data_IF_487140192666
#
_entry.id   IF_487140192666
#
_cell.length_a   1.000
_cell.length_b   1.000
_cell.length_c   1.000
_cell.angle_alpha   90.00
_cell.angle_beta   90.00
_cell.angle_gamma   90.00
#
_symmetry.space_group_name_H-M   'P 1'
#
loop_
_entity.id
_entity.type
_entity.pdbx_description
1 polymer ?
#
# COMPACT_ATOMS: atom_id res chain seq x y z
N UNK A 1 -17.39 -5.44 -12.61
CA UNK A 1 -17.07 -6.10 -11.77
C UNK A 1 -17.79 -6.76 -10.28
N UNK A 2 -19.37 -7.73 -10.98
CA UNK A 2 -20.51 -7.52 -10.40
C UNK A 2 -20.30 -7.81 -9.12
N UNK A 3 -21.40 -7.54 -8.21
CA UNK A 3 -21.64 -7.43 -6.70
C UNK A 3 -21.38 -9.29 -6.30
N UNK A 4 -22.44 -10.00 -7.05
CA UNK A 4 -22.19 -11.43 -7.11
C UNK A 4 -21.05 -12.27 -7.23
N UNK A 5 -19.89 -11.75 -7.83
CA UNK A 5 -18.59 -12.33 -8.27
C UNK A 5 -17.47 -12.51 -6.71
N UNK A 6 -18.08 -11.27 -6.12
CA UNK A 6 -16.90 -10.98 -4.90
C UNK A 6 -17.41 -11.63 -3.60
N UNK A 7 -18.84 -11.92 -3.96
CA UNK A 7 -19.59 -13.62 -2.79
C UNK A 7 -19.12 -14.54 -3.05
N UNK A 8 -18.92 -15.12 -3.72
CA UNK A 8 -18.21 -16.78 -4.59
C UNK A 8 -16.81 -16.31 -4.10
N UNK A 9 -15.71 -15.64 -3.84
CA UNK A 9 -14.50 -16.06 -4.25
C UNK A 9 -13.96 -16.66 -2.52
N UNK A 10 -13.75 -17.74 -2.28
CA UNK A 10 -12.74 -18.23 -1.45
C UNK A 10 -10.95 -17.91 -1.10
N UNK A 11 -10.50 -17.95 -0.48
CA UNK A 11 -8.84 -17.74 -0.46
C UNK A 11 -8.50 -19.48 -0.16
N UNK A 12 -7.40 -19.12 -0.82
CA UNK A 12 -6.99 -21.03 -0.75
C UNK A 12 -7.29 -21.68 0.64
N UNK A 13 -6.65 -20.83 1.50
CA UNK A 13 -6.43 -21.69 2.90
C UNK A 13 -7.76 -21.82 3.66
N UNK A 14 -9.46 -21.16 2.72
CA UNK A 14 -10.45 -21.41 3.56
C UNK A 14 -11.20 -22.36 2.68
N UNK A 15 -10.61 -23.00 1.69
CA UNK A 15 -10.93 -24.04 0.44
C UNK A 15 -10.72 -25.13 0.86
N UNK A 16 -9.41 -25.10 1.61
CA UNK A 16 -8.42 -26.07 2.13
C UNK A 16 -9.23 -26.98 3.59
N UNK A 17 -9.84 -26.27 4.26
CA UNK A 17 -11.05 -26.73 5.22
C UNK A 17 -12.41 -26.82 5.19
N UNK A 18 -13.02 -27.54 3.69
CA UNK A 18 -13.59 -27.69 3.43
C UNK A 18 -13.79 -29.27 3.35
N UNK A 19 -14.54 -30.12 3.27
CA UNK A 19 -14.76 -31.46 3.36
C UNK A 19 -14.51 -31.96 1.83
N UNK A 20 -13.71 -32.82 1.03
CA UNK A 20 -13.90 -33.16 0.02
C UNK A 20 -14.42 -33.54 -0.50
N UNK A 21 -15.97 -33.65 -1.25
CA UNK A 21 -16.92 -34.68 -1.78
C UNK A 21 -16.60 -35.18 -3.13
N UNK A 22 -16.43 -36.07 -3.63
CA UNK A 22 -16.40 -37.24 -4.85
C UNK A 22 -15.10 -37.64 -5.24
N UNK A 23 -14.83 -38.41 -4.72
CA UNK A 23 -13.48 -39.21 -4.94
C UNK A 23 -14.03 -40.31 -6.12
N UNK A 24 -13.98 -39.81 -7.18
CA UNK A 24 -14.67 -40.52 -8.46
C UNK A 24 -13.77 -41.34 -9.62
N UNK A 25 -12.58 -41.16 -9.79
CA UNK A 25 -11.31 -41.14 -10.98
C UNK A 25 -9.67 -41.67 -9.70
N UNK A 26 -9.78 -43.12 -9.22
CA UNK A 26 -8.48 -43.47 -9.05
C UNK A 26 -8.45 -44.71 -9.31
N UNK A 27 -7.84 -45.24 -9.81
CA UNK A 27 -7.68 -46.37 -10.73
C UNK A 27 -6.54 -47.64 -9.39
N UNK A 28 -7.10 -48.36 -8.79
CA UNK A 28 -6.46 -49.47 -7.99
C UNK A 28 -5.04 -50.04 -9.06
N UNK A 29 -3.98 -50.23 -7.75
CA UNK A 29 -3.39 -51.01 -8.77
C UNK A 29 -2.43 -51.71 -7.68
N UNK A 30 -2.14 -52.80 -7.47
CA UNK A 30 -1.58 -53.68 -6.66
C UNK A 30 -0.14 -54.25 -7.51
N UNK A 31 1.17 -54.29 -6.48
CA UNK A 31 1.25 -55.13 -6.14
C UNK A 31 3.35 -54.37 -6.05
N UNK A 32 3.84 -55.10 -5.21
CA UNK A 32 5.11 -55.79 -5.17
C UNK A 32 6.05 -55.65 -6.15
N UNK A 33 7.17 -55.69 -5.70
CA UNK A 33 8.93 -55.49 -5.15
C UNK A 33 9.40 -54.71 -5.69
N UNK A 34 10.97 -55.30 -5.05
CA UNK A 34 12.08 -54.30 -4.37
C UNK A 34 13.03 -53.84 -5.32
N UNK A 35 14.09 -53.84 -4.00
CA UNK A 35 15.78 -53.44 -4.68
C UNK A 35 16.38 -52.22 -4.07
N UNK A 36 17.19 -52.26 -2.93
CA UNK A 36 17.87 -53.08 -2.48
C UNK A 36 19.25 -51.77 -1.75
N UNK A 37 19.97 -52.30 -0.36
CA UNK A 37 21.40 -51.73 -0.36
C UNK A 37 22.13 -53.07 0.30
N UNK A 38 23.24 -53.24 -0.03
CA UNK A 38 24.22 -53.51 0.72
C UNK A 38 24.24 -53.39 2.33
N UNK A 39 24.75 -54.49 3.22
CA UNK A 39 26.51 -54.95 2.95
C UNK A 39 25.98 -55.59 4.21
N UNK A 40 26.66 -56.89 4.13
CA UNK A 40 27.34 -58.07 5.35
C UNK A 40 26.85 -58.27 6.78
N UNK A 41 26.61 -59.74 6.79
CA UNK A 41 27.18 -60.66 7.55
C UNK A 41 27.22 -62.36 8.11
N UNK A 42 28.14 -62.80 7.27
CA UNK A 42 28.24 -64.52 8.22
C UNK A 42 27.25 -65.16 8.53
N UNK A 43 27.13 -66.78 8.63
CA UNK A 43 27.18 -67.85 9.08
C UNK A 43 25.97 -68.76 8.66
N UNK A 44 26.38 -69.86 8.08
CA UNK A 44 26.06 -71.19 7.91
C UNK A 44 25.35 -71.91 8.90
N UNK A 45 24.73 -73.29 8.92
CA UNK A 45 24.59 -73.99 7.84
C UNK A 45 23.02 -75.01 8.71
N UNK A 46 22.14 -75.47 7.72
CA UNK A 46 21.55 -76.65 8.04
C UNK A 46 19.97 -76.52 6.60
N UNK A 47 20.68 -77.47 5.88
CA UNK A 47 20.02 -78.80 5.83
C UNK A 47 18.26 -78.71 6.28
N UNK A 48 17.50 -79.04 5.09
CA UNK A 48 16.72 -80.95 5.00
C UNK A 48 16.30 -80.85 3.50
N UNK A 49 17.11 -81.74 3.03
CA UNK A 49 16.17 -82.83 2.15
C UNK A 49 15.02 -83.20 2.28
N UNK A 50 14.23 -83.53 1.06
CA UNK A 50 12.61 -83.85 0.60
C UNK A 50 12.56 -84.43 -0.92
N UNK A 51 13.47 -85.40 -1.10
CA UNK A 51 12.83 -85.95 -2.26
C UNK A 51 13.87 -87.52 -2.49
N UNK A 52 12.94 -88.50 -2.72
CA UNK A 52 12.75 -89.71 -2.71
C UNK A 52 13.44 -90.57 -3.72
N UNK A 53 14.26 -91.86 -2.81
CA UNK A 53 14.37 -92.85 -3.34
C UNK A 53 14.55 -93.29 -4.93
N UNK A 54 15.97 -93.78 -4.79
CA UNK A 54 16.53 -94.94 -6.36
C UNK A 54 16.27 -96.45 -5.87
N UNK A 55 15.71 -97.42 -6.55
CA UNK A 55 16.32 -98.86 -6.79
C UNK A 55 16.14 -99.26 -8.10
N UNK A 56 17.02 -99.85 -8.45
CA UNK A 56 17.21 -100.69 -9.82
C UNK A 56 16.15 -101.50 -10.12
N UNK A 57 15.86 -102.05 -11.21
CA UNK A 57 15.75 -103.44 -11.87
C UNK A 57 16.32 -103.16 -13.44
N UNK A 58 17.16 -104.68 -13.41
CA UNK A 58 18.11 -105.26 -14.18
C UNK A 58 17.34 -105.81 -15.35
N UNK A 59 17.50 -105.39 -16.81
CA UNK A 59 17.75 -106.47 -17.75
C UNK A 59 18.63 -105.83 -19.06
N UNK A 60 19.37 -106.90 -19.31
CA UNK A 60 20.63 -106.53 -20.31
C UNK A 60 19.83 -106.82 -21.57
N UNK A 61 21.18 -106.40 -22.77
CA UNK A 61 21.35 -106.42 -24.03
C UNK A 61 21.01 -105.90 -25.25
N UNK A 62 22.17 -105.50 -26.62
CA UNK A 62 21.80 -105.10 -27.61
C UNK A 62 21.83 -104.14 -28.06
N UNK A 63 22.71 -103.44 -28.90
CA UNK A 63 22.39 -103.21 -30.22
C UNK A 63 22.04 -101.98 -30.74
N UNK A 64 22.81 -101.08 -30.92
CA UNK A 64 22.91 -100.53 -32.44
C UNK A 64 21.74 -98.99 -32.65
N UNK A 65 22.26 -98.02 -32.36
CA UNK A 65 21.52 -97.06 -33.72
C UNK A 65 20.47 -96.39 -33.32
N UNK A 66 20.32 -95.31 -32.76
CA UNK A 66 19.13 -94.11 -33.03
C UNK A 66 20.19 -93.11 -32.44
N UNK A 67 19.89 -92.09 -33.54
CA UNK A 67 19.57 -90.66 -33.41
C UNK A 67 18.96 -90.43 -32.30
N UNK A 68 20.00 -89.91 -31.12
CA UNK A 68 19.71 -89.37 -29.66
C UNK A 68 20.13 -88.11 -29.57
N UNK A 69 19.55 -87.38 -29.36
CA UNK A 69 20.40 -85.26 -29.17
C UNK A 69 20.40 -86.01 -27.57
N UNK A 70 21.88 -85.72 -27.04
CA UNK A 70 22.47 -85.11 -25.44
C UNK A 70 22.01 -84.28 -24.74
N UNK A 71 21.43 -84.37 -24.21
CA UNK A 71 21.12 -83.87 -22.78
C UNK A 71 21.79 -82.51 -22.77
N UNK A 72 23.15 -82.23 -23.07
CA UNK A 72 23.93 -81.03 -23.41
C UNK A 72 23.73 -80.31 -24.74
N UNK A 73 23.39 -80.96 -25.43
CA UNK A 73 23.29 -80.24 -27.14
C UNK A 73 21.30 -80.27 -26.80
N UNK A 74 20.74 -80.41 -25.94
CA UNK A 74 19.28 -79.72 -25.97
C UNK A 74 19.69 -78.05 -25.11
N UNK A 75 20.24 -78.90 -24.15
CA UNK A 75 20.77 -77.66 -23.10
C UNK A 75 21.48 -76.56 -23.46
N UNK A 76 21.99 -76.44 -24.63
CA UNK A 76 23.36 -75.98 -25.72
C UNK A 76 22.32 -75.14 -26.34
N UNK A 77 21.07 -75.50 -26.91
CA UNK A 77 20.78 -74.77 -28.20
C UNK A 77 19.47 -74.37 -27.23
N UNK A 78 18.84 -74.32 -26.29
CA UNK A 78 17.57 -73.56 -25.28
C UNK A 78 18.25 -72.55 -25.01
N UNK A 79 19.76 -72.67 -23.97
CA UNK A 79 20.62 -71.47 -23.58
C UNK A 79 20.92 -70.77 -25.03
N UNK A 80 21.15 -70.66 -26.53
CA UNK A 80 21.39 -69.84 -27.12
C UNK A 80 20.34 -69.83 -27.45
N UNK A 81 19.37 -70.15 -28.02
CA UNK A 81 17.86 -69.66 -28.44
C UNK A 81 17.16 -68.28 -26.81
N UNK A 82 17.55 -68.83 -25.81
CA UNK A 82 17.31 -68.37 -24.71
C UNK A 82 18.04 -66.59 -24.55
N UNK A 83 19.42 -66.68 -24.57
CA UNK A 83 20.41 -65.77 -24.88
C UNK A 83 20.15 -65.22 -26.31
N UNK A 84 19.65 -65.69 -27.63
CA UNK A 84 19.70 -64.59 -28.24
C UNK A 84 18.18 -63.90 -28.28
N UNK A 85 16.90 -64.73 -27.78
CA UNK A 85 15.88 -63.43 -27.62
C UNK A 85 15.94 -62.93 -26.39
N UNK A 86 16.72 -62.96 -25.49
CA UNK A 86 16.95 -62.35 -23.99
C UNK A 86 17.95 -61.08 -24.72
N UNK A 87 19.03 -60.85 -25.13
CA UNK A 87 19.67 -60.28 -26.30
C UNK A 87 18.55 -59.24 -26.90
N UNK A 88 17.83 -60.02 -27.78
CA UNK A 88 17.06 -59.14 -28.71
C UNK A 88 16.22 -58.29 -28.33
N UNK A 89 15.05 -59.03 -26.96
CA UNK A 89 14.36 -58.22 -26.41
C UNK A 89 15.25 -56.45 -25.56
N UNK A 90 16.50 -57.16 -24.40
CA UNK A 90 16.96 -56.49 -24.16
C UNK A 90 17.95 -55.43 -24.91
N UNK A 91 17.98 -55.33 -26.54
CA UNK A 91 18.80 -54.68 -26.76
C UNK A 91 17.81 -53.96 -27.66
N UNK A 92 16.05 -54.48 -27.41
CA UNK A 92 15.51 -53.08 -28.21
C UNK A 92 14.73 -52.09 -27.15
N UNK A 93 14.84 -53.21 -25.83
CA UNK A 93 14.10 -51.96 -24.44
C UNK A 93 15.62 -51.28 -24.59
N UNK A 94 16.52 -51.26 -25.10
CA UNK A 94 17.72 -50.53 -24.32
C UNK A 94 17.56 -49.06 -25.64
N UNK A 95 17.33 -49.46 -26.99
CA UNK A 95 17.39 -48.83 -27.86
C UNK A 95 15.74 -47.53 -27.80
N UNK A 96 14.90 -48.27 -27.47
CA UNK A 96 13.59 -47.56 -27.17
C UNK A 96 13.78 -46.61 -25.43
N UNK A 97 14.35 -46.77 -24.40
CA UNK A 97 15.07 -46.53 -23.35
C UNK A 97 16.00 -45.09 -23.83
N UNK A 98 17.19 -45.51 -25.05
CA UNK A 98 17.73 -44.11 -25.42
C UNK A 98 16.87 -43.26 -25.99
N UNK A 99 16.25 -43.32 -27.13
CA UNK A 99 14.89 -42.80 -27.56
C UNK A 99 14.08 -42.05 -26.39
N UNK A 100 14.08 -42.43 -25.53
CA UNK A 100 13.37 -41.44 -24.30
C UNK A 100 14.18 -41.09 -23.69
N UNK A 101 15.11 -41.24 -23.36
CA UNK A 101 16.40 -40.47 -22.72
C UNK A 101 16.95 -39.52 -23.92
N UNK A 102 16.91 -39.38 -24.67
CA UNK A 102 17.52 -38.41 -25.58
C UNK A 102 16.36 -37.42 -26.08
N UNK A 103 15.06 -38.02 -26.29
CA UNK A 103 13.61 -37.06 -25.84
C UNK A 103 13.45 -36.27 -24.75
N UNK A 104 14.02 -37.06 -23.57
CA UNK A 104 13.97 -36.04 -22.10
C UNK A 104 15.27 -35.11 -22.15
N UNK A 105 16.24 -35.33 -22.41
CA UNK A 105 17.71 -34.07 -22.65
C UNK A 105 17.10 -32.76 -23.65
N UNK A 106 16.40 -33.11 -24.22
CA UNK A 106 15.67 -31.81 -25.63
C UNK A 106 14.99 -31.55 -24.64
N UNK A 107 14.07 -32.06 -23.96
CA UNK A 107 12.83 -31.51 -23.18
C UNK A 107 13.64 -30.56 -22.01
N UNK A 108 14.72 -31.38 -21.35
CA UNK A 108 15.41 -30.52 -20.01
C UNK A 108 16.19 -29.08 -21.02
N UNK A 109 17.22 -29.22 -21.74
CA UNK A 109 17.87 -28.32 -22.51
C UNK A 109 16.70 -27.35 -22.97
N UNK A 110 15.67 -27.26 -23.14
CA UNK A 110 14.31 -26.72 -23.21
C UNK A 110 14.17 -26.13 -22.49
N UNK A 111 13.90 -26.63 -21.31
CA UNK A 111 13.41 -26.09 -20.06
C UNK A 111 14.31 -25.02 -19.10
N UNK A 112 15.74 -25.58 -19.29
CA UNK A 112 16.36 -24.85 -18.87
C UNK A 112 16.68 -23.27 -19.66
N UNK A 113 16.91 -23.45 -20.81
CA UNK A 113 16.64 -22.10 -22.13
C UNK A 113 15.64 -20.96 -21.65
N UNK A 114 14.36 -21.65 -21.38
CA UNK A 114 13.59 -21.20 -20.67
C UNK A 114 13.67 -20.50 -19.56
N UNK A 115 13.91 -21.25 -18.32
CA UNK A 115 14.39 -20.69 -17.20
C UNK A 115 15.39 -19.86 -17.17
N UNK A 116 16.45 -19.89 -17.96
CA UNK A 116 17.71 -18.55 -17.98
C UNK A 116 16.65 -17.25 -18.49
N UNK A 117 15.83 -17.26 -19.06
CA UNK A 117 15.26 -16.30 -19.73
C UNK A 117 14.14 -15.30 -19.38
N UNK A 118 13.39 -16.79 -18.74
CA UNK A 118 12.52 -16.16 -17.40
C UNK A 118 13.23 -15.36 -16.16
N UNK A 119 14.46 -16.21 -16.02
CA UNK A 119 15.39 -15.60 -14.89
C UNK A 119 16.10 -13.96 -15.29
N UNK A 120 16.57 -14.15 -16.36
CA UNK A 120 16.99 -12.81 -17.19
C UNK A 120 16.09 -11.56 -16.97
N UNK A 121 14.70 -12.04 -17.21
CA UNK A 121 13.62 -10.99 -17.68
C UNK A 121 13.05 -10.63 -15.75
N UNK A 122 13.16 -11.77 -15.28
CA UNK A 122 12.63 -11.07 -13.47
C UNK A 122 13.76 -10.08 -13.13
N UNK A 123 15.48 -10.21 -13.40
CA UNK A 123 16.08 -9.88 -12.75
C UNK A 123 16.22 -8.18 -13.47
N UNK A 124 15.82 -7.83 -15.09
CA UNK A 124 16.00 -6.45 -15.62
C UNK A 124 14.12 -6.39 -14.91
N UNK A 125 12.89 -6.41 -14.81
CA UNK A 125 12.06 -6.21 -14.33
C UNK A 125 12.18 -5.74 -12.16
N UNK A 126 13.15 -6.57 -11.85
CA UNK A 126 13.52 -5.94 -10.61
C UNK A 126 14.40 -4.62 -10.24
N UNK A 127 15.65 -4.97 -11.17
CA UNK A 127 16.05 -3.29 -11.22
C UNK A 127 14.97 -2.32 -12.41
N UNK A 128 14.39 -2.58 -13.00
CA UNK A 128 13.68 -1.26 -13.30
C UNK A 128 12.15 -0.86 -12.31
N UNK A 129 12.34 -2.09 -11.22
CA UNK A 129 11.31 -1.29 -10.09
C UNK A 129 11.67 -1.10 -9.12
N UNK A 130 13.07 -1.37 -8.63
CA UNK A 130 14.26 -0.67 -7.87
C UNK A 130 14.48 0.97 -8.01
N UNK A 131 14.78 0.95 -9.65
CA UNK A 131 14.88 2.34 -10.29
C UNK A 131 13.32 3.19 -10.18
N UNK A 132 12.72 2.59 -10.34
CA UNK A 132 10.98 3.41 -10.30
C UNK A 132 10.67 3.42 -8.83
N UNK A 133 11.05 2.72 -7.56
CA UNK A 133 11.02 3.27 -6.40
C UNK A 133 11.48 4.44 -6.21
N UNK A 134 12.94 4.31 -6.57
CA UNK A 134 14.18 5.31 -6.23
C UNK A 134 13.78 6.73 -6.51
N UNK A 135 13.12 6.60 -7.95
CA UNK A 135 13.00 7.95 -8.85
C UNK A 135 11.34 8.37 -8.14
N UNK A 136 10.20 7.64 -7.01
CA UNK A 136 9.70 7.98 -7.05
C UNK A 136 9.27 8.79 -5.33
N UNK A 137 9.88 7.89 -4.67
CA UNK A 137 10.72 8.40 -3.28
C UNK A 137 11.79 9.94 -3.51
N UNK A 138 12.84 10.18 -4.93
CA UNK A 138 13.01 11.53 -4.81
C UNK A 138 12.01 12.42 -5.43
N UNK A 139 11.21 12.06 -6.39
CA UNK A 139 9.78 13.04 -6.75
C UNK A 139 8.85 13.56 -5.64
N UNK A 140 8.57 12.73 -4.73
CA UNK A 140 7.48 12.56 -3.45
C UNK A 140 8.47 13.49 -2.33
N UNK A 141 9.71 13.25 -2.23
CA UNK A 141 10.60 14.29 -1.18
C UNK A 141 10.78 16.13 -2.15
N UNK A 142 10.84 15.78 -3.57
CA UNK A 142 11.05 16.96 -4.31
C UNK A 142 9.02 17.71 -4.33
N UNK A 143 8.01 17.07 -4.66
CA UNK A 143 7.19 17.61 -3.99
C UNK A 143 6.51 18.02 -3.04
N UNK A 144 6.96 17.60 -2.08
CA UNK A 144 6.78 17.89 -0.89
C UNK A 144 7.61 19.02 -1.01
N UNK A 145 8.15 19.26 -0.73
CA UNK A 145 9.44 20.13 -0.85
C UNK A 145 8.92 21.65 -1.28
N UNK A 146 8.40 21.14 -2.58
CA UNK A 146 7.90 22.46 -3.68
C UNK A 146 6.86 23.28 -2.95
N UNK A 147 5.80 21.92 -2.17
CA UNK A 147 4.65 22.40 -1.89
C UNK A 147 4.71 23.73 -0.21
N UNK A 148 5.27 22.41 0.33
CA UNK A 148 5.99 23.31 1.71
C UNK A 148 6.75 24.57 1.44
N UNK A 149 7.59 25.30 0.22
CA UNK A 149 7.59 26.53 0.14
C UNK A 149 7.10 27.56 -1.09
N UNK A 150 6.24 26.68 -1.87
CA UNK A 150 5.07 27.55 -1.89
C UNK A 150 4.14 28.37 -0.76
N UNK A 151 3.90 27.18 -0.21
CA UNK A 151 2.87 27.27 1.59
C UNK A 151 3.19 28.58 1.70
N UNK A 152 4.99 28.15 2.18
CA UNK A 152 5.43 30.09 2.85
C UNK A 152 4.78 31.22 2.07
N UNK A 153 5.50 30.93 0.45
CA UNK A 153 5.54 32.04 -0.24
C UNK A 153 4.17 32.93 -0.51
N UNK A 154 2.87 32.02 -0.23
CA UNK A 154 1.85 32.43 -0.05
C UNK A 154 1.26 32.40 0.78
N UNK A 155 2.00 32.65 2.26
CA UNK A 155 1.93 33.05 3.45
C UNK A 155 2.08 34.38 3.44
N UNK A 156 3.28 34.47 3.13
CA UNK A 156 4.09 35.82 3.05
C UNK A 156 3.52 36.76 2.27
N UNK A 157 3.05 35.83 1.29
CA UNK A 157 2.22 37.49 0.53
C UNK A 157 0.91 38.05 1.20
N UNK A 158 0.55 37.14 2.28
CA UNK A 158 -0.51 37.55 3.37
C UNK A 158 -0.37 38.23 4.27
N UNK A 159 1.31 38.67 4.31
CA UNK A 159 1.34 39.07 5.80
C UNK A 159 0.71 40.07 6.42
N UNK A 160 0.79 41.29 5.60
CA UNK A 160 0.08 42.52 5.84
C UNK A 160 -1.04 42.47 5.19
N UNK A 161 -1.90 41.69 4.97
CA UNK A 161 -3.74 41.69 4.81
C UNK A 161 -4.30 41.15 6.58
N UNK A 162 -5.76 41.80 6.36
CA UNK A 162 -6.67 41.31 7.36
C UNK A 162 -7.90 41.21 6.60
N UNK A 163 -8.30 40.05 7.21
CA UNK A 163 -9.38 39.35 6.81
C UNK A 163 -10.80 40.42 7.70
N UNK A 164 -11.58 40.66 7.26
CA UNK A 164 -12.95 41.21 7.95
C UNK A 164 -14.23 40.63 7.71
N UNK A 165 -14.78 40.23 8.88
CA UNK A 165 -16.15 39.31 8.73
C UNK A 165 -17.56 39.60 8.89
N UNK A 166 -18.26 39.40 8.45
CA UNK A 166 -19.93 40.11 9.13
C UNK A 166 -19.91 41.44 8.93
N UNK A 167 -19.36 42.20 7.80
CA UNK A 167 -19.50 43.27 6.96
C UNK A 167 -20.97 43.11 6.00
N UNK A 168 -22.39 43.63 6.05
CA UNK A 168 -23.05 43.36 5.30
C UNK A 168 -23.17 44.05 4.14
N UNK A 169 -23.56 43.30 2.69
CA UNK A 169 -23.23 43.88 1.74
C UNK A 169 -24.14 44.69 0.94
N UNK A 170 -23.68 46.01 0.72
CA UNK A 170 -24.44 47.03 -0.03
C UNK A 170 -23.87 47.87 -1.00
N UNK A 171 -25.15 47.60 -2.49
CA UNK A 171 -24.51 48.60 -3.79
C UNK A 171 -23.48 49.63 -4.00
N UNK A 172 -23.97 50.47 -2.89
CA UNK A 172 -23.10 51.69 -2.55
C UNK A 172 -21.98 51.45 -1.75
N UNK A 173 -21.75 50.76 -1.21
CA UNK A 173 -21.02 50.49 -0.53
C UNK A 173 -19.42 51.29 -0.26
N UNK A 174 -18.72 52.13 0.60
CA UNK A 174 -17.42 52.30 0.69
C UNK A 174 -15.98 51.48 1.57
N UNK A 175 -15.62 50.50 1.31
CA UNK A 175 -15.11 50.03 1.90
C UNK A 175 -14.11 50.67 2.67
N UNK A 176 -13.24 51.67 1.93
CA UNK A 176 -12.35 52.33 2.56
C UNK A 176 -12.80 53.30 3.81
N UNK A 177 -13.97 53.70 3.65
CA UNK A 177 -14.21 54.54 5.28
C UNK A 177 -14.72 53.60 5.76
N UNK A 178 -15.51 52.61 5.99
CA UNK A 178 -15.49 51.41 6.59
C UNK A 178 -14.20 50.75 7.53
N UNK A 179 -12.98 50.71 6.92
CA UNK A 179 -11.86 50.36 7.25
C UNK A 179 -11.42 51.55 8.37
N UNK A 180 -11.26 52.84 8.02
CA UNK A 180 -11.41 53.72 8.22
C UNK A 180 -11.85 53.89 9.83
N UNK A 181 -13.36 53.75 9.63
CA UNK A 181 -14.06 53.75 10.71
C UNK A 181 -13.40 52.70 11.62
N UNK A 182 -13.63 51.55 11.18
CA UNK A 182 -13.00 50.60 12.60
C UNK A 182 -11.70 50.84 12.95
N UNK A 183 -10.84 51.73 12.24
CA UNK A 183 -9.62 51.93 12.70
C UNK A 183 -9.84 52.96 14.27
N UNK A 184 -10.78 54.22 14.02
CA UNK A 184 -11.26 54.94 14.63
C UNK A 184 -11.85 54.36 15.68
N UNK A 185 -12.89 53.74 15.93
CA UNK A 185 -13.73 52.86 17.12
C UNK A 185 -12.68 51.98 18.04
N UNK A 186 -11.63 51.67 17.37
CA UNK A 186 -10.50 50.10 17.69
C UNK A 186 -9.53 51.33 18.71
N UNK A 187 -9.43 52.59 18.75
CA UNK A 187 -8.17 53.69 19.02
C UNK A 187 -6.65 53.10 18.02
N UNK A 188 -7.14 52.95 17.13
CA UNK A 188 -6.06 52.48 16.27
C UNK A 188 -6.07 53.60 14.90
N UNK A 189 -6.04 54.44 14.83
CA UNK A 189 -6.58 55.30 13.21
C UNK A 189 -5.43 54.39 12.02
N UNK A 190 -6.24 54.21 10.57
CA UNK A 190 -5.22 53.88 9.42
C UNK A 190 -5.72 55.06 8.93
N UNK A 191 -5.20 55.66 8.44
CA UNK A 191 -4.63 56.78 6.86
C UNK A 191 -5.35 56.01 5.83
N UNK A 192 -5.49 56.39 4.83
CA UNK A 192 -6.07 56.02 3.56
C UNK A 192 -4.51 55.10 3.28
N UNK A 193 -3.43 56.47 3.48
CA UNK A 193 -2.50 56.34 2.37
C UNK A 193 -1.66 54.87 3.06
N UNK A 194 -1.91 54.44 4.31
CA UNK A 194 -1.81 53.16 4.56
C UNK A 194 -1.86 52.20 4.52
N UNK A 195 -3.66 52.02 3.51
CA UNK A 195 -4.68 51.25 2.56
C UNK A 195 -3.83 51.01 1.71
N UNK A 196 -3.30 50.08 1.07
CA UNK A 196 -2.55 49.50 -0.47
C UNK A 196 -4.24 49.17 -0.97
N UNK A 197 -4.36 48.23 -0.81
CA UNK A 197 -5.90 47.16 -1.47
C UNK A 197 -7.00 47.06 -0.61
N UNK A 198 -8.03 47.30 -0.83
CA UNK A 198 -9.70 46.55 0.05
C UNK A 198 -10.18 46.31 -1.28
N UNK A 199 -10.96 45.19 -1.09
CA UNK A 199 -11.77 44.44 -2.18
C UNK A 199 -12.25 43.01 -0.72
N UNK A 200 -13.59 42.73 -1.44
CA UNK A 200 -14.35 41.33 -0.95
C UNK A 200 -13.82 40.26 -1.85
N UNK A 201 -13.76 39.18 -1.20
CA UNK A 201 -13.37 37.65 -1.74
C UNK A 201 -14.96 36.87 -1.95
N UNK A 202 -14.59 36.14 -3.15
CA UNK A 202 -15.67 35.25 -3.15
C UNK A 202 -15.53 34.51 -2.16
N UNK A 203 -17.49 33.92 -2.38
CA UNK A 203 -17.31 32.70 -0.78
C UNK A 203 -16.69 31.43 -1.48
N UNK A 204 -16.31 30.73 -0.35
CA UNK A 204 -15.84 29.50 -1.02
C UNK A 204 -17.23 28.42 -1.46
N UNK A 205 -18.59 28.81 -0.41
CA UNK A 205 -19.69 28.16 -0.22
C UNK A 205 -20.45 29.54 -1.09
N UNK A 206 -21.24 29.25 -2.43
CA UNK A 206 -21.70 29.95 -2.72
C UNK A 206 -23.21 30.12 -1.73
N UNK A 207 -23.71 29.21 -1.65
CA UNK A 207 -25.24 28.89 -1.55
C UNK A 207 -25.09 29.39 0.18
N UNK A 208 -24.11 30.25 0.83
CA UNK A 208 -23.99 30.40 2.00
C UNK A 208 -24.62 31.82 2.30
N UNK A 209 -25.65 31.79 3.34
CA UNK A 209 -26.09 33.36 3.32
C UNK A 209 -25.85 34.26 3.72
N UNK A 210 -23.84 33.99 4.86
CA UNK A 210 -23.31 34.90 5.24
C UNK A 210 -22.59 35.85 4.22
N UNK A 211 -22.43 37.32 4.48
CA UNK A 211 -21.62 37.93 3.81
C UNK A 211 -20.32 37.77 3.54
N UNK A 212 -20.03 38.09 1.89
CA UNK A 212 -18.38 37.83 2.06
C UNK A 212 -17.64 38.88 2.55
N UNK A 213 -16.35 38.10 3.17
CA UNK A 213 -15.53 38.58 3.55
C UNK A 213 -14.73 39.45 2.86
N UNK A 214 -14.32 40.66 3.81
CA UNK A 214 -13.67 42.28 3.21
C UNK A 214 -12.08 41.81 3.68
N UNK A 215 -10.96 41.64 2.17
CA UNK A 215 -9.48 41.72 2.35
C UNK A 215 -9.19 43.32 2.66
N UNK A 216 -8.11 43.78 3.48
CA UNK A 216 -7.29 44.90 3.75
C UNK A 216 -6.30 44.83 3.62
N UNK A 217 -5.13 45.02 2.72
CA UNK A 217 -3.83 45.05 2.71
C UNK A 217 -3.27 46.23 2.69
N UNK A 218 -2.31 46.50 4.20
CA UNK A 218 -1.92 47.44 4.35
C UNK A 218 -0.61 47.09 4.30
N UNK A 219 -0.01 48.82 4.48
CA UNK A 219 1.04 49.07 4.00
C UNK A 219 2.35 48.03 5.09
N UNK A 220 2.18 47.76 6.27
CA UNK A 220 3.28 46.90 6.88
C UNK A 220 2.30 45.78 7.93
N UNK A 221 3.30 44.60 8.01
CA UNK A 221 2.74 44.12 8.88
C UNK A 221 2.64 44.87 10.28
N UNK A 222 3.56 45.38 10.52
CA UNK A 222 3.16 46.52 11.94
C UNK A 222 1.81 47.09 12.10
N UNK A 223 1.44 47.63 11.26
CA UNK A 223 0.20 48.04 11.17
C UNK A 223 -1.06 46.84 11.26
N UNK A 224 -0.89 46.19 10.74
CA UNK A 224 -1.81 44.81 10.37
C UNK A 224 -1.66 44.56 11.81
N UNK A 225 -0.82 43.64 12.43
CA UNK A 225 -0.41 43.48 14.03
C UNK A 225 -1.12 44.44 15.32
N UNK A 226 -0.77 46.05 14.67
CA UNK A 226 -1.41 47.08 15.83
C UNK A 226 -3.14 46.73 15.52
N UNK A 227 -3.63 47.04 14.56
CA UNK A 227 -4.81 46.85 13.94
C UNK A 227 -5.75 45.33 14.51
N UNK A 228 -5.08 44.30 15.06
CA UNK A 228 -5.90 43.01 15.37
C UNK A 228 -5.37 42.96 16.86
N UNK A 229 -4.69 43.80 17.66
CA UNK A 229 -4.27 43.94 18.69
C UNK A 229 -5.40 45.24 19.19
N UNK A 230 -5.80 45.68 18.80
CA UNK A 230 -6.15 46.79 19.01
C UNK A 230 -7.81 46.62 18.77
N UNK A 231 -8.31 45.33 17.91
CA UNK A 231 -9.65 44.86 18.18
C UNK A 231 -9.86 44.09 19.09
N UNK A 232 -8.83 43.00 19.45
CA UNK A 232 -9.09 41.92 20.70
C UNK A 232 -8.72 42.81 22.09
N UNK A 233 -8.37 44.09 22.09
CA UNK A 233 -8.13 45.01 23.28
C UNK A 233 -9.85 45.61 23.66
N UNK A 234 -10.36 46.07 22.50
CA UNK A 234 -11.83 46.29 22.42
C UNK A 234 -12.36 45.36 23.21
N UNK A 235 -12.41 44.31 22.11
CA UNK A 235 -13.49 43.53 22.66
C UNK A 235 -12.90 43.08 23.87
N UNK A 236 -12.04 42.95 24.95
CA UNK A 236 -12.02 42.57 26.07
C UNK A 236 -12.56 43.48 27.08
N UNK A 237 -12.01 44.72 26.59
CA UNK A 237 -12.65 46.31 27.28
C UNK A 237 -14.67 46.30 27.14
N UNK A 238 -15.26 45.69 26.55
CA UNK A 238 -16.38 45.85 25.79
C UNK A 238 -16.51 44.33 26.12
N UNK A 239 -17.21 43.46 26.74
CA UNK A 239 -17.13 42.09 26.57
C UNK A 239 -19.19 41.51 26.11
N UNK A 240 -19.97 42.65 26.74
CA UNK A 240 -21.23 42.34 26.48
C UNK A 240 -21.50 42.98 24.83
N UNK A 241 -20.73 44.06 24.52
CA UNK A 241 -20.73 44.65 23.32
C UNK A 241 -19.68 44.89 22.42
N UNK A 242 -19.05 43.34 21.84
CA UNK A 242 -17.89 43.51 21.11
C UNK A 242 -18.03 43.75 19.75
N UNK A 243 -17.27 44.03 18.27
CA UNK A 243 -16.77 45.11 17.38
C UNK A 243 -18.53 43.84 17.15
N UNK A 244 -19.22 45.25 16.31
CA UNK A 244 -20.27 44.56 15.66
C UNK A 244 -20.48 46.22 14.64
N UNK A 245 -21.79 45.18 13.56
CA UNK A 245 -22.42 46.01 12.87
C UNK A 245 -22.48 48.40 12.90
N UNK A 246 -23.02 47.96 14.05
CA UNK A 246 -23.93 49.45 14.81
C UNK A 246 -22.22 50.52 15.13
N UNK A 247 -21.26 49.76 15.61
CA UNK A 247 -19.83 50.28 15.79
C UNK A 247 -19.62 51.09 14.54
N UNK A 248 -19.81 50.11 13.50
CA UNK A 248 -19.46 50.34 12.18
C UNK A 248 -20.48 51.90 11.43
N UNK A 249 -21.39 52.14 12.37
CA UNK A 249 -22.07 52.94 11.66
C UNK A 249 -23.05 52.55 10.48
N UNK A 250 -22.83 50.86 10.44
CA UNK A 250 -23.72 49.98 9.22
C UNK A 250 -25.24 50.09 9.84
N UNK A 251 -26.25 50.87 9.33
CA UNK A 251 -27.39 50.33 9.87
C UNK A 251 -28.13 48.93 9.09
N UNK A 252 -29.39 48.90 10.12
CA UNK A 252 -29.70 47.33 9.86
C UNK A 252 -29.34 46.58 11.31
N UNK A 253 -29.35 45.16 11.25
CA UNK A 253 -29.45 44.29 12.23
C UNK A 253 -28.34 44.41 12.49
N UNK A 254 -28.25 44.30 14.22
CA UNK A 254 -26.69 44.31 14.41
C UNK A 254 -25.91 42.58 14.78
N UNK A 255 -25.05 43.17 13.55
CA UNK A 255 -24.29 41.57 13.66
C UNK A 255 -22.54 41.86 14.45
N UNK A 256 -22.50 40.33 14.65
CA UNK A 256 -20.60 40.89 14.77
C UNK A 256 -20.20 40.90 13.80
N UNK A 257 -18.95 41.49 14.00
CA UNK A 257 -17.78 41.58 13.15
C UNK A 257 -16.77 41.37 14.00
N UNK A 258 -15.98 40.26 12.54
CA UNK A 258 -14.24 39.52 13.30
C UNK A 258 -13.46 40.40 12.23
N UNK A 259 -12.23 40.39 12.62
CA UNK A 259 -11.23 40.80 12.59
C UNK A 259 -10.12 39.54 12.38
N UNK A 260 -9.33 39.31 11.53
CA UNK A 260 -8.76 38.11 11.51
C UNK A 260 -7.44 38.19 10.57
N UNK A 261 -6.42 37.27 10.66
CA UNK A 261 -5.43 36.71 9.69
C UNK A 261 -5.58 36.55 8.44
N UNK A 262 -5.49 37.25 7.24
CA UNK A 262 -5.76 36.35 6.42
C UNK A 262 -5.26 35.12 6.06
N UNK A 263 -5.68 34.17 6.58
CA UNK A 263 -5.02 32.98 6.28
C UNK A 263 -5.15 32.00 4.87
N UNK A 264 -4.14 31.56 4.48
CA UNK A 264 -4.34 30.41 3.06
C UNK A 264 -5.95 29.90 2.97
N UNK A 265 -6.59 29.07 2.37
CA UNK A 265 -7.58 28.27 2.25
C UNK A 265 -6.85 27.00 2.84
N UNK A 266 -5.79 27.03 2.74
CA UNK A 266 -5.69 25.36 3.17
C UNK A 266 -5.21 25.79 5.30
N UNK A 267 -4.56 26.86 5.27
CA UNK A 267 -4.33 26.89 7.03
C UNK A 267 -6.32 27.27 7.03
N UNK A 268 -6.75 27.64 6.50
CA UNK A 268 -8.17 27.90 6.92
C UNK A 268 -9.08 26.79 7.62
N UNK A 269 -8.63 25.49 6.74
CA UNK A 269 -8.89 24.80 6.76
C UNK A 269 -8.58 23.79 7.79
N UNK A 270 -7.22 23.50 7.58
CA UNK A 270 -6.12 23.37 8.98
C UNK A 270 -6.46 23.86 10.48
N UNK A 271 -6.99 25.22 10.34
CA UNK A 271 -7.56 25.96 11.43
C UNK A 271 -8.86 25.13 11.59
N UNK A 272 -9.45 24.99 10.95
CA UNK A 272 -10.65 24.74 11.19
C UNK A 272 -10.98 22.87 11.90
N UNK A 273 -10.12 22.15 11.51
CA UNK A 273 -10.26 20.56 11.91
C UNK A 273 -9.28 20.50 12.88
N UNK A 274 -7.84 21.89 13.33
CA UNK A 274 -7.49 21.82 14.41
C UNK A 274 -8.58 22.25 16.02
N UNK A 275 -8.88 23.05 15.38
CA UNK A 275 -10.01 23.52 16.39
C UNK A 275 -11.17 21.84 16.98
N UNK A 276 -11.09 21.68 15.67
CA UNK A 276 -12.52 20.71 15.96
C UNK A 276 -11.94 19.42 16.41
N UNK A 277 -10.37 18.88 16.72
CA UNK A 277 -9.74 18.38 17.00
C UNK A 277 -9.16 18.23 18.39
N UNK A 278 -8.69 19.44 18.63
CA UNK A 278 -8.32 20.06 19.56
C UNK A 278 -9.44 19.91 20.89
N UNK A 279 -10.52 19.85 20.64
CA UNK A 279 -11.63 20.26 21.65
C UNK A 279 -12.32 18.96 21.93
N UNK A 280 -12.02 18.13 21.12
CA UNK A 280 -12.35 16.31 21.41
C UNK A 280 -11.34 16.08 22.13
N UNK A 281 -9.85 16.63 22.38
CA UNK A 281 -8.49 16.21 22.83
C UNK A 281 -8.62 17.13 23.98
N UNK A 282 -9.46 18.07 24.52
CA UNK A 282 -9.52 18.80 25.96
C UNK A 282 -8.33 19.89 26.03
N UNK A 283 -7.90 20.56 24.37
CA UNK A 283 -7.13 21.47 24.57
C UNK A 283 -7.94 22.68 24.82
N UNK A 284 -7.42 23.41 25.83
CA UNK A 284 -8.18 24.98 26.38
C UNK A 284 -7.94 25.68 25.20
N UNK A 285 -6.80 25.93 24.61
CA UNK A 285 -6.59 26.72 23.34
C UNK A 285 -6.25 26.73 22.19
N UNK A 286 -6.24 27.22 20.87
CA UNK A 286 -6.35 27.05 19.59
C UNK A 286 -5.98 28.86 19.03
N UNK A 287 -5.07 29.27 18.42
CA UNK A 287 -5.35 30.57 17.73
C UNK A 287 -3.77 30.64 16.65
N UNK A 288 -4.23 31.78 16.02
CA UNK A 288 -3.55 32.03 14.95
C UNK A 288 -2.28 32.85 15.56
N UNK A 289 -1.08 33.02 15.05
CA UNK A 289 0.01 34.24 14.75
C UNK A 289 1.04 33.97 13.61
N UNK A 290 0.81 35.16 12.96
CA UNK A 290 1.96 35.22 11.98
C UNK A 290 1.53 33.83 10.71
N UNK A 291 0.52 33.40 10.18
CA UNK A 291 -0.27 32.55 9.54
C UNK A 291 0.16 31.39 10.05
N UNK A 292 0.79 31.23 11.51
CA UNK A 292 0.77 30.19 12.05
C UNK A 292 -0.25 29.48 12.78
N UNK A 293 -0.68 28.26 12.78
CA UNK A 293 -1.63 28.10 14.06
C UNK A 293 -1.05 27.20 15.16
N UNK A 294 -1.93 27.43 16.04
CA UNK A 294 -0.69 27.13 17.61
C UNK A 294 -1.70 26.76 18.22
N UNK A 295 -1.70 25.30 19.26
CA UNK A 295 -2.55 24.78 19.73
C UNK A 295 -1.59 24.61 21.35
N UNK A 296 -2.81 24.80 22.58
CA UNK A 296 -2.10 24.34 24.00
C UNK A 296 -3.42 23.71 24.76
N UNK A 297 -2.75 22.36 25.54
CA UNK A 297 -3.64 21.94 26.20
C UNK A 297 -4.41 22.49 27.68
N UNK A 298 -2.96 23.08 28.33
CA UNK A 298 -3.29 24.23 29.31
C UNK A 298 -2.76 24.98 29.36
N UNK A 299 -2.84 26.15 30.31
CA UNK A 299 -1.92 27.29 30.79
C UNK A 299 -0.83 26.83 31.27
N UNK A 300 -0.35 26.06 31.67
CA UNK A 300 1.59 25.35 31.62
C UNK A 300 2.09 24.31 30.89
N UNK A 301 1.10 24.00 29.60
CA UNK A 301 1.96 23.29 28.49
C UNK A 301 2.57 24.05 27.58
N UNK A 302 3.53 23.48 26.98
CA UNK A 302 3.93 23.87 25.86
C UNK A 302 2.43 24.21 24.54
N UNK A 303 3.27 25.25 23.61
CA UNK A 303 2.39 25.51 22.90
C UNK A 303 3.12 24.77 21.20
N UNK A 304 1.80 23.68 20.77
CA UNK A 304 2.27 23.20 19.86
C UNK A 304 1.99 23.77 18.53
N UNK A 305 2.99 24.03 17.44
CA UNK A 305 2.92 23.99 15.99
C UNK A 305 2.25 23.38 15.48
N UNK A 306 0.83 23.39 14.84
CA UNK A 306 0.26 22.55 13.50
C UNK A 306 0.18 23.05 12.38
N UNK A 307 1.46 22.80 11.34
CA UNK A 307 1.98 22.73 10.43
C UNK A 307 1.34 22.09 9.12
N UNK A 308 0.45 20.74 9.20
CA UNK A 308 -0.22 20.02 8.61
C UNK A 308 -0.47 19.44 9.49
N UNK A 309 -1.42 18.27 8.81
CA UNK A 309 -2.41 17.12 9.07
C UNK A 309 -1.75 16.32 9.31
N UNK A 310 -0.43 16.01 9.50
CA UNK A 310 0.15 14.74 10.45
C UNK A 310 0.35 15.35 11.58
N UNK A 311 0.52 16.84 11.68
CA UNK A 311 0.75 17.61 13.09
C UNK A 311 -0.29 17.75 13.45
N UNK A 312 -1.78 17.45 13.14
CA UNK A 312 -2.98 16.94 13.94
C UNK A 312 -2.80 15.61 15.07
N UNK A 313 -2.07 15.25 14.82
CA UNK A 313 -2.04 13.99 15.66
C UNK A 313 -1.42 14.00 16.88
N UNK A 314 -0.52 15.63 16.69
CA UNK A 314 0.02 15.71 17.87
C UNK A 314 -1.04 16.18 19.64
N UNK A 315 -2.49 16.41 18.77
CA UNK A 315 -3.41 16.79 19.43
C UNK A 315 -4.25 15.10 20.10
N UNK A 316 -3.68 14.91 21.27
CA UNK A 316 -4.04 13.68 21.73
C UNK A 316 -4.89 13.94 23.36
#
# INVERSE_FOLDING_TARGET
>A
MDAESRNKWNCQQCRSKLPKTGNSNTPVRITNHPIASKEDSILSPSEESNVTTRIKNKCSKSGNSDSCVTEERLRMIIKQEITDTIKSLVSEHLANLNLQVSGFQESLSFISKQYDDLMQSVNEKSETINRLVSKNEKLTTQVKNLTDRLGQIERNMRVCNVEITGIPEHKSENLLSTVEQLGRIVESPIAESDILHVTRIAKLNKESNRPRSVIVKLRSQRHRDELLAAVTRFNKKNKDNKLNTEHLGLGGRREPVFVSEHLTPTNKHLHAAARKKAKEAGFMFVWIRDGRILARKNEQSHAIYIKDDESLKLLL
#
